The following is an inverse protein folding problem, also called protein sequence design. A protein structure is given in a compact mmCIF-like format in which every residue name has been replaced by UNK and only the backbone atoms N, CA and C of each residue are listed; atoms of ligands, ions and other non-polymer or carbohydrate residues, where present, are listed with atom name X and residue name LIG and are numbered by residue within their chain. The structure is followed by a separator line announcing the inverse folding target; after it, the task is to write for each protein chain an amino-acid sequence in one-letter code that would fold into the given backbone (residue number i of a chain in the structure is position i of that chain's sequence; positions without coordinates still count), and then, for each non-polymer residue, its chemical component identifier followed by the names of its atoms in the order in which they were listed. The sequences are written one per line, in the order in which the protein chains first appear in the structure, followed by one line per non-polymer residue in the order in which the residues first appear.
data_IF_439641429591
#
_entry.id   IF_439641429591
#
_cell.length_a   1.000
_cell.length_b   1.000
_cell.length_c   1.000
_cell.angle_alpha   90.00
_cell.angle_beta   90.00
_cell.angle_gamma   90.00
#
_symmetry.space_group_name_H-M   'P 1'
#
loop_
_entity.id
_entity.type
_entity.pdbx_description
1 polymer ?
#
# COMPACT_ATOMS: atom_id res chain seq x y z
N UNK A 1 4.30 14.73 1.49
CA UNK A 1 2.72 13.78 1.47
C UNK A 1 3.71 12.53 2.16
N UNK A 2 3.19 11.45 3.00
CA UNK A 2 3.11 9.88 3.46
C UNK A 2 2.89 9.08 2.26
N UNK A 3 4.04 8.39 1.53
CA UNK A 3 3.78 7.13 0.39
C UNK A 3 4.63 6.06 0.72
N UNK A 4 3.05 4.81 0.72
CA UNK A 4 3.57 3.56 1.24
C UNK A 4 3.38 3.02 0.21
N UNK A 5 4.55 2.27 -0.03
CA UNK A 5 4.33 1.10 -1.01
C UNK A 5 4.67 -0.09 -0.66
N UNK A 6 3.60 -1.06 -1.30
CA UNK A 6 3.67 -2.57 -0.59
C UNK A 6 3.44 -3.29 -1.81
N UNK A 7 5.05 -3.84 -2.20
CA UNK A 7 5.30 -4.86 -3.25
C UNK A 7 4.65 -6.11 -2.91
N UNK A 8 3.97 -6.91 -3.36
CA UNK A 8 3.30 -8.35 -3.18
C UNK A 8 3.93 -9.21 -4.34
N UNK A 9 4.09 -10.72 -3.48
CA UNK A 9 4.33 -11.85 -4.25
C UNK A 9 3.26 -12.25 -5.44
N UNK A 10 2.14 -12.67 -4.64
CA UNK A 10 1.04 -12.69 -5.09
C UNK A 10 0.21 -11.86 -5.56
N UNK A 11 -1.10 -12.33 -6.86
CA UNK A 11 -2.12 -11.50 -6.94
C UNK A 11 -2.96 -11.37 -5.74
N UNK A 12 -3.68 -10.08 -5.66
CA UNK A 12 -4.74 -10.36 -5.05
C UNK A 12 -5.63 -9.33 -5.79
N UNK A 13 -7.31 -9.55 -5.84
CA UNK A 13 -8.10 -8.76 -5.60
C UNK A 13 -8.25 -7.05 -5.78
N UNK A 14 -9.21 -6.23 -6.26
CA UNK A 14 -9.15 -5.42 -6.22
C UNK A 14 -9.30 -4.74 -4.74
N UNK A 15 -10.97 -5.36 -4.31
CA UNK A 15 -11.40 -5.43 -3.23
C UNK A 15 -10.39 -5.56 -1.98
N UNK A 16 -10.03 -6.82 -2.18
CA UNK A 16 -8.37 -7.10 -1.31
C UNK A 16 -7.78 -5.48 -0.90
N UNK A 17 -7.19 -5.25 -1.79
CA UNK A 17 -6.06 -4.25 -2.09
C UNK A 17 -6.76 -3.04 -1.60
N UNK A 18 -8.07 -2.31 -1.99
CA UNK A 18 -8.48 -1.37 -1.22
C UNK A 18 -8.96 -1.09 0.09
N UNK A 19 -9.00 -2.55 0.56
CA UNK A 19 -9.38 -2.74 2.21
C UNK A 19 -8.31 -2.73 2.84
N UNK A 20 -6.69 -3.55 2.22
CA UNK A 20 -5.84 -3.28 2.72
C UNK A 20 -5.05 -2.12 2.70
N UNK A 21 -5.20 -0.90 1.84
CA UNK A 21 -5.01 0.63 1.60
C UNK A 21 -5.69 0.85 2.81
N UNK A 22 -6.90 1.10 2.93
CA UNK A 22 -7.65 1.46 3.75
C UNK A 22 -7.21 1.64 5.03
N UNK A 23 -7.04 0.11 5.55
CA UNK A 23 -6.76 -0.45 6.92
C UNK A 23 -5.16 0.09 7.21
N UNK A 24 -3.76 0.58 6.63
CA UNK A 24 -2.63 0.98 6.11
C UNK A 24 -2.67 2.18 6.07
N UNK A 25 -3.68 3.01 5.81
CA UNK A 25 -3.78 4.61 5.92
C UNK A 25 -3.91 4.70 7.24
N UNK A 26 -5.11 4.47 7.75
CA UNK A 26 -5.51 4.57 9.13
C UNK A 26 -4.46 4.35 10.33
N UNK A 27 -3.79 2.85 10.12
CA UNK A 27 -2.59 2.86 10.92
C UNK A 27 -1.82 3.56 10.85
N UNK A 28 -1.14 3.97 10.09
CA UNK A 28 -0.02 5.13 9.59
C UNK A 28 -0.56 6.17 9.85
N UNK A 29 -1.67 6.82 9.21
CA UNK A 29 -2.46 8.09 10.15
C UNK A 29 -2.16 8.47 11.64
N UNK A 30 -2.57 7.07 11.99
CA UNK A 30 -3.05 7.31 13.71
C UNK A 30 -1.01 7.17 14.30
N UNK A 31 -0.31 6.41 14.12
CA UNK A 31 0.92 6.40 14.90
C UNK A 31 2.05 7.48 14.32
N UNK A 32 1.58 8.78 12.90
CA UNK A 32 2.32 9.41 12.84
C UNK A 32 1.99 10.64 12.70
N UNK A 33 0.84 10.82 13.92
CA UNK A 33 -0.29 11.99 13.54
C UNK A 33 -0.38 12.90 12.83
N UNK A 34 -1.00 12.07 11.51
CA UNK A 34 -0.78 12.70 9.88
C UNK A 34 -1.91 12.82 9.80
N UNK A 35 -2.32 13.52 8.69
CA UNK A 35 -3.65 13.67 8.32
C UNK A 35 -4.23 12.62 6.86
N UNK A 36 -5.15 11.59 7.45
CA UNK A 36 -4.84 10.77 6.23
C UNK A 36 -5.48 11.24 4.95
N UNK A 37 -6.36 12.26 4.67
CA UNK A 37 -6.14 12.75 3.22
C UNK A 37 -5.16 12.86 2.55
N UNK A 38 -3.80 13.36 2.98
CA UNK A 38 -2.69 13.23 2.80
C UNK A 38 -1.43 12.05 2.45
N UNK A 39 -2.37 10.85 2.63
CA UNK A 39 -1.38 9.63 2.60
C UNK A 39 -1.74 9.12 1.44
N UNK A 40 -1.05 8.63 0.45
CA UNK A 40 -0.89 7.50 -0.35
C UNK A 40 -0.11 5.79 -0.29
N UNK A 41 -1.32 5.12 -1.10
CA UNK A 41 -0.79 3.80 -0.47
C UNK A 41 -0.78 3.33 -1.69
N UNK A 42 0.48 3.03 -2.19
CA UNK A 42 0.47 1.80 -3.75
C UNK A 42 0.64 0.47 -3.48
N UNK A 43 -0.17 -0.70 -3.59
CA UNK A 43 -0.42 -1.74 -3.59
C UNK A 43 -0.09 -2.58 -5.38
N UNK A 44 1.29 -2.72 -5.29
CA UNK A 44 1.51 -2.88 -6.51
C UNK A 44 2.31 -4.94 -6.51
N UNK A 45 2.27 -5.79 -7.59
CA UNK A 45 2.70 -7.00 -7.84
C UNK A 45 3.99 -6.94 -8.06
N UNK A 46 5.51 -7.37 -7.16
CA UNK A 46 6.54 -6.99 -7.60
C UNK A 46 6.75 -8.17 -8.84
N UNK A 47 6.92 -7.71 -9.87
CA UNK A 47 7.42 -8.43 -11.01
C UNK A 47 8.98 -8.71 -10.92
N UNK A 48 10.05 -9.92 -10.33
CA UNK A 48 11.28 -9.85 -10.43
C UNK A 48 11.22 -10.69 -12.18
N UNK A 49 12.00 -9.49 -12.90
CA UNK A 49 12.36 -9.99 -13.85
C UNK A 49 14.36 -10.07 -13.89
N UNK A 50 14.85 -11.61 -14.09
CA UNK A 50 15.34 -11.61 -13.76
C UNK A 50 16.08 -11.58 -15.08
N UNK A 51 16.92 -10.76 -15.09
CA UNK A 51 17.88 -10.11 -16.39
C UNK A 51 19.10 -11.77 -16.15
N UNK A 52 18.69 -12.66 -17.41
CA UNK A 52 20.04 -13.37 -17.82
C UNK A 52 21.02 -13.04 -18.98
#
# INVERSE_FOLDING_TARGET
MPYLQLDTNEKYTLETKQHLAKTLGAIFARFMHADIKRITVAIGRRVSLALY
#
